data_IF_482322839076
#
_entry.id   IF_482322839076
#
_cell.length_a   1.000
_cell.length_b   1.000
_cell.length_c   1.000
_cell.angle_alpha   90.00
_cell.angle_beta   90.00
_cell.angle_gamma   90.00
#
_symmetry.space_group_name_H-M   'P 1'
#
loop_
_entity.id
_entity.type
_entity.pdbx_description
1 polymer ?
#
# COMPACT_ATOMS: atom_id res chain seq x y z
N UNK A 1 -11.05 -17.22 32.18
CA UNK A 1 -9.56 -16.85 31.33
C UNK A 1 -10.56 -17.28 30.18
N UNK A 2 -11.21 -16.34 28.96
CA UNK A 2 -12.21 -16.67 28.04
C UNK A 2 -11.51 -17.72 26.89
N UNK A 3 -11.64 -18.38 25.93
CA UNK A 3 -10.60 -18.98 25.18
C UNK A 3 -10.75 -18.31 24.04
N UNK A 4 -9.87 -17.77 23.53
CA UNK A 4 -9.55 -17.04 22.57
C UNK A 4 -10.00 -17.99 21.30
N UNK A 5 -11.39 -17.80 20.79
CA UNK A 5 -11.22 -18.62 19.66
C UNK A 5 -10.15 -18.21 18.23
N UNK A 6 -9.68 -18.96 17.85
CA UNK A 6 -8.36 -18.35 16.83
C UNK A 6 -9.56 -19.37 15.65
N UNK A 7 -10.19 -18.19 15.37
CA UNK A 7 -11.07 -17.85 13.33
C UNK A 7 -10.34 -18.00 12.66
N UNK A 8 -9.77 -19.55 12.19
CA UNK A 8 -8.55 -19.59 10.70
C UNK A 8 -9.80 -18.75 9.76
N UNK A 9 -9.51 -18.05 8.81
CA UNK A 9 -9.96 -17.29 7.90
C UNK A 9 -10.14 -18.53 6.91
N UNK A 10 -11.54 -18.36 6.70
CA UNK A 10 -12.14 -19.36 5.20
C UNK A 10 -11.19 -19.13 3.76
N UNK A 11 -11.50 -20.21 3.18
CA UNK A 11 -10.52 -20.70 1.79
C UNK A 11 -11.35 -18.77 1.31
N UNK A 12 -12.45 -18.82 1.27
CA UNK A 12 -13.50 -17.49 0.37
C UNK A 12 -12.92 -16.26 0.74
N UNK A 13 -12.35 -16.13 2.11
CA UNK A 13 -11.97 -14.37 3.00
C UNK A 13 -11.16 -14.57 2.07
N UNK A 14 -10.10 -15.95 2.46
CA UNK A 14 -8.53 -15.76 1.95
C UNK A 14 -8.31 -15.74 0.36
N UNK A 15 -9.43 -15.61 -0.36
CA UNK A 15 -9.81 -15.32 -1.90
C UNK A 15 -9.75 -13.98 -2.12
N UNK A 16 -10.84 -13.84 -1.36
CA UNK A 16 -11.59 -12.37 -1.42
C UNK A 16 -10.23 -11.06 -1.12
N UNK A 17 -10.00 -11.56 -0.01
CA UNK A 17 -8.57 -11.00 0.35
C UNK A 17 -6.86 -10.54 -0.72
N UNK A 18 -7.08 -11.61 -1.33
CA UNK A 18 -5.68 -11.75 -2.32
C UNK A 18 -6.43 -11.26 -3.58
N UNK A 19 -7.74 -11.32 -3.85
CA UNK A 19 -7.87 -10.22 -5.00
C UNK A 19 -8.42 -8.70 -4.76
N UNK A 20 -8.82 -8.94 -3.69
CA UNK A 20 -8.60 -7.18 -3.59
C UNK A 20 -7.49 -6.75 -3.42
N UNK A 21 -6.03 -7.59 -2.55
CA UNK A 21 -4.37 -7.14 -2.79
C UNK A 21 -4.16 -6.81 -4.43
N UNK A 22 -4.47 -8.25 -5.26
CA UNK A 22 -3.99 -7.70 -6.76
C UNK A 22 -4.30 -6.39 -7.54
N UNK A 23 -5.72 -5.85 -6.82
CA UNK A 23 -6.20 -4.66 -7.51
C UNK A 23 -5.79 -3.93 -7.70
N UNK A 24 -5.07 -3.71 -5.98
CA UNK A 24 -4.68 -2.62 -5.33
C UNK A 24 -3.16 -2.58 -5.99
N UNK A 25 -2.67 -3.74 -6.02
CA UNK A 25 -1.36 -3.43 -7.12
C UNK A 25 -1.64 -2.79 -8.25
N UNK A 26 -2.34 -3.99 -9.25
CA UNK A 26 -2.75 -3.41 -10.54
C UNK A 26 -3.13 -1.85 -10.44
N UNK A 27 -3.58 -0.73 -9.94
CA UNK A 27 -4.10 0.24 -9.57
C UNK A 27 -2.63 1.13 -8.81
N UNK A 28 -1.97 0.52 -8.39
CA UNK A 28 -0.67 0.99 -8.22
C UNK A 28 0.70 1.06 -9.22
N UNK A 29 0.47 0.46 -9.73
CA UNK A 29 1.44 -0.01 -11.31
C UNK A 29 0.78 1.64 -12.20
N UNK A 30 -0.01 1.72 -11.87
CA UNK A 30 -0.93 3.22 -12.74
C UNK A 30 0.05 4.53 -12.31
N UNK A 31 0.24 4.22 -11.40
CA UNK A 31 1.00 5.19 -10.25
C UNK A 31 2.33 5.70 -10.85
N UNK A 32 3.04 7.23 -11.61
CA UNK A 32 4.08 7.48 -12.05
C UNK A 32 4.91 7.37 -11.09
N UNK A 33 6.64 7.27 -11.72
CA UNK A 33 7.23 7.43 -10.44
C UNK A 33 7.72 8.83 -9.89
N UNK A 34 8.40 9.39 -8.78
CA UNK A 34 8.43 8.32 -7.92
C UNK A 34 7.57 7.59 -6.75
N UNK A 35 6.13 7.90 -6.96
CA UNK A 35 5.00 7.73 -6.44
C UNK A 35 4.90 6.21 -5.63
N UNK A 36 5.10 5.60 -6.89
CA UNK A 36 5.07 4.23 -7.11
C UNK A 36 5.95 3.90 -6.08
N UNK A 37 7.24 3.72 -6.50
CA UNK A 37 8.36 3.22 -5.93
C UNK A 37 8.10 3.57 -4.40
N UNK A 38 7.83 4.60 -4.07
CA UNK A 38 7.67 5.14 -2.47
C UNK A 38 6.52 4.18 -1.80
N UNK A 39 5.50 4.27 -2.75
CA UNK A 39 4.05 2.87 -2.10
C UNK A 39 4.39 1.80 -1.79
N UNK A 40 5.19 0.93 -2.72
CA UNK A 40 6.15 -0.04 -2.74
C UNK A 40 6.32 0.14 -1.68
N UNK A 41 7.60 0.25 -1.14
CA UNK A 41 8.23 0.34 -0.47
C UNK A 41 8.00 0.74 0.91
N UNK A 42 6.95 1.57 0.88
CA UNK A 42 5.83 1.82 2.51
C UNK A 42 5.30 0.70 2.80
N UNK A 43 4.12 0.24 1.92
CA UNK A 43 3.06 -0.69 1.90
C UNK A 43 3.47 -1.84 1.97
N UNK A 44 4.60 -2.71 1.12
CA UNK A 44 4.92 -3.72 1.14
C UNK A 44 6.33 -4.52 1.34
N UNK A 45 6.99 -3.29 1.54
CA UNK A 45 8.67 -2.99 2.37
C UNK A 45 8.45 -2.79 3.80
N UNK A 46 7.15 -2.45 4.16
CA UNK A 46 7.02 -1.99 5.88
C UNK A 46 8.28 -0.75 5.88
N UNK A 47 9.09 0.03 5.12
CA UNK A 47 9.84 1.07 5.48
C UNK A 47 9.56 2.02 6.16
N UNK A 48 9.84 2.69 7.03
CA UNK A 48 9.49 3.97 7.60
C UNK A 48 9.70 5.00 6.01
N UNK A 49 9.70 6.06 6.88
CA UNK A 49 9.44 7.75 5.38
C UNK A 49 11.33 8.06 5.76
N UNK A 50 11.62 7.91 6.61
CA UNK A 50 13.30 8.45 6.76
C UNK A 50 13.88 7.02 6.49
N UNK A 51 14.01 5.78 6.03
CA UNK A 51 14.49 4.61 5.45
C UNK A 51 14.33 4.73 3.74
N UNK A 52 12.88 5.05 3.75
CA UNK A 52 12.60 5.31 2.21
C UNK A 52 13.46 6.91 1.33
N UNK A 53 13.64 7.57 2.27
CA UNK A 53 14.39 8.87 2.05
C UNK A 53 16.12 8.68 1.61
N UNK A 54 16.29 7.71 2.73
CA UNK A 54 17.68 7.51 2.69
C UNK A 54 18.15 6.18 1.63
N UNK A 55 17.11 5.56 1.16
CA UNK A 55 17.57 4.76 -0.38
C UNK A 55 16.91 5.18 -1.49
N UNK A 56 16.32 6.30 -1.27
CA UNK A 56 16.06 6.97 -2.67
C UNK A 56 16.68 8.47 -2.85
N UNK A 57 17.71 8.61 -1.84
CA UNK A 57 18.68 9.74 -1.67
C UNK A 57 17.83 10.91 -1.45
N UNK A 58 17.11 11.16 -0.54
CA UNK A 58 15.74 12.05 -0.33
C UNK A 58 15.94 12.10 0.66
N UNK A 59 14.96 13.48 1.08
CA UNK A 59 14.47 13.82 2.59
C UNK A 59 13.31 12.99 3.50
N UNK A 60 13.07 12.73 4.43
CA UNK A 60 11.63 12.19 5.29
C UNK A 60 10.54 12.69 4.53
N UNK A 61 10.80 13.84 4.89
CA UNK A 61 9.46 15.06 4.72
C UNK A 61 9.08 15.03 2.59
N UNK A 62 9.97 14.49 2.02
CA UNK A 62 9.71 14.14 0.63
C UNK A 62 9.61 13.07 0.30
N UNK A 63 9.79 11.44 0.84
CA UNK A 63 9.16 10.77 0.93
C UNK A 63 7.73 10.70 1.36
N UNK A 64 7.18 11.58 2.48
CA UNK A 64 6.27 11.48 3.16
C UNK A 64 4.90 11.93 1.99
N UNK A 65 5.09 13.78 1.70
CA UNK A 65 4.87 14.26 1.32
C UNK A 65 4.31 13.38 -0.43
N UNK A 66 5.39 12.85 -0.68
CA UNK A 66 4.75 11.67 -2.43
C UNK A 66 4.48 10.59 -1.96
N UNK A 67 4.52 10.33 -1.03
CA UNK A 67 3.87 8.91 -0.76
C UNK A 67 1.98 9.30 -0.23
N UNK A 68 1.59 10.47 0.21
CA UNK A 68 0.43 10.77 0.44
C UNK A 68 -0.55 11.48 -0.59
N UNK A 69 0.24 11.54 -1.95
CA UNK A 69 0.14 12.48 -2.90
C UNK A 69 0.05 11.29 -3.99
N UNK A 70 0.61 10.06 -3.88
CA UNK A 70 0.27 8.47 -4.28
C UNK A 70 -0.73 8.16 -4.01
N UNK A 71 -1.00 8.31 -2.60
CA UNK A 71 -1.97 7.65 -2.17
C UNK A 71 -3.59 8.19 -2.20
N UNK A 72 -3.53 9.60 -2.42
CA UNK A 72 -4.43 10.64 -2.82
C UNK A 72 -5.25 10.17 -4.11
N UNK A 73 -4.30 9.85 -4.82
CA UNK A 73 -4.35 9.62 -6.57
C UNK A 73 -5.08 7.86 -6.50
N UNK A 74 -4.20 7.04 -5.86
CA UNK A 74 -4.64 5.63 -5.53
C UNK A 74 -6.55 5.90 -5.10
N UNK A 75 -6.96 6.51 -4.42
CA UNK A 75 -7.79 6.78 -3.69
C UNK A 75 -8.83 7.46 -4.78
N UNK A 76 -8.73 8.28 -5.60
CA UNK A 76 -8.77 8.80 -6.63
C UNK A 76 -9.83 7.98 -8.02
N UNK A 77 -8.81 6.89 -8.23
CA UNK A 77 -9.00 6.39 -9.41
C UNK A 77 -9.72 4.76 -8.64
N UNK A 78 -9.79 4.53 -7.60
CA UNK A 78 -10.59 3.47 -6.73
C UNK A 78 -11.78 4.06 -6.98
N UNK A 79 -12.32 5.16 -6.69
CA UNK A 79 -13.78 5.69 -6.41
C UNK A 79 -14.35 6.21 -8.40
N UNK A 80 -13.70 6.19 -8.89
CA UNK A 80 -13.58 6.45 -10.40
C UNK A 80 -14.32 5.14 -11.25
N UNK A 81 -13.68 3.93 -10.58
CA UNK A 81 -14.11 2.53 -10.71
C UNK A 81 -15.16 1.75 -10.12
N UNK A 82 -15.99 2.84 -9.60
CA UNK A 82 -17.06 1.82 -8.81
C UNK A 82 -18.40 2.90 -9.59
#
# INVERSE_FOLDING_TARGET
MDGIEVTSPSAESEGISNLSRIEIIKQLHEIKEPMREIMYLRMFGNLSFKEIGDILGKTENWARVNYYRGKEKLLKEMKNNE
#
